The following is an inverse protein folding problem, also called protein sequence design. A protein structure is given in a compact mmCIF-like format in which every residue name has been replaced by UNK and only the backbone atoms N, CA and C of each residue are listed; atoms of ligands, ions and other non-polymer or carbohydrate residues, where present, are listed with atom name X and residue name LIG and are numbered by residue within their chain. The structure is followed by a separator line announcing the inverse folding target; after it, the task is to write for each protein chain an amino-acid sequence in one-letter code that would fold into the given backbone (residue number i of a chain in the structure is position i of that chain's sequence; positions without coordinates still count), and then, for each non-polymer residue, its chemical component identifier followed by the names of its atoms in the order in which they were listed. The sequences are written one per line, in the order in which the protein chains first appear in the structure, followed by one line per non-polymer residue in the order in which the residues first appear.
data_IF_357956283202
#
_entry.id   IF_357956283202
#
_cell.length_a   1.000
_cell.length_b   1.000
_cell.length_c   1.000
_cell.angle_alpha   90.00
_cell.angle_beta   90.00
_cell.angle_gamma   90.00
#
_symmetry.space_group_name_H-M   'P 1'
#
loop_
_entity.id
_entity.type
_entity.pdbx_description
1 polymer ?
#
# COMPACT_ATOMS: atom_id res chain seq x y z
N UNK A 1 -11.02 -20.83 34.04
CA UNK A 1 -11.13 -20.40 32.52
C UNK A 1 -11.93 -20.94 31.33
N UNK A 2 -12.22 -20.72 30.48
CA UNK A 2 -12.92 -21.70 29.78
C UNK A 2 -12.47 -22.48 28.91
N UNK A 3 -13.05 -24.06 28.70
CA UNK A 3 -12.27 -24.83 28.12
C UNK A 3 -11.68 -24.24 26.63
N UNK A 4 -12.73 -23.19 25.81
CA UNK A 4 -12.35 -22.50 24.73
C UNK A 4 -10.87 -21.56 24.73
N UNK A 5 -10.98 -21.00 25.88
CA UNK A 5 -9.66 -20.09 26.32
C UNK A 5 -8.12 -20.80 26.38
N UNK A 6 -8.54 -22.33 27.19
CA UNK A 6 -7.10 -22.67 27.45
C UNK A 6 -7.11 -23.15 25.31
N UNK A 7 -7.69 -23.93 24.91
CA UNK A 7 -7.78 -24.16 23.70
C UNK A 7 -6.80 -23.03 22.37
N UNK A 8 -7.12 -21.85 22.75
CA UNK A 8 -6.99 -20.53 21.58
C UNK A 8 -5.61 -20.37 22.60
N UNK A 9 -5.38 -20.60 23.86
CA UNK A 9 -3.95 -20.36 24.32
C UNK A 9 -2.85 -21.22 23.99
N UNK A 10 -3.61 -22.76 23.67
CA UNK A 10 -2.71 -23.68 22.78
C UNK A 10 -2.32 -23.39 21.51
N UNK A 11 -3.22 -23.01 20.49
CA UNK A 11 -2.62 -23.02 19.71
C UNK A 11 -1.66 -21.66 19.14
N UNK A 12 -2.25 -20.95 20.10
CA UNK A 12 -1.21 -19.43 20.26
C UNK A 12 0.27 -19.81 20.31
N UNK A 13 0.71 -20.63 21.64
CA UNK A 13 1.75 -20.78 21.65
C UNK A 13 2.01 -22.08 20.76
N UNK A 14 1.19 -22.91 19.65
CA UNK A 14 1.83 -23.87 18.35
C UNK A 14 2.11 -22.73 17.35
N UNK A 15 1.07 -21.43 17.33
CA UNK A 15 1.65 -20.45 15.95
C UNK A 15 3.02 -19.92 16.92
N UNK A 16 3.12 -19.72 18.15
CA UNK A 16 4.66 -18.71 17.99
C UNK A 16 5.84 -20.10 18.13
N UNK A 17 5.51 -20.93 18.58
CA UNK A 17 6.61 -21.82 18.21
C UNK A 17 7.23 -22.75 16.61
N UNK A 18 6.28 -21.80 15.86
CA UNK A 18 6.83 -22.67 14.31
C UNK A 18 7.58 -21.32 13.74
N UNK A 19 8.48 -21.83 13.07
CA UNK A 19 9.90 -21.57 12.67
C UNK A 19 9.50 -20.44 11.01
N UNK A 20 8.66 -20.71 10.28
CA UNK A 20 8.13 -20.17 9.48
C UNK A 20 7.07 -18.86 9.86
N UNK A 21 6.74 -19.30 10.95
CA UNK A 21 5.42 -18.31 11.44
C UNK A 21 6.69 -17.43 12.05
N UNK A 22 7.61 -17.74 12.93
CA UNK A 22 8.63 -16.72 13.50
C UNK A 22 8.98 -15.71 12.33
N UNK A 23 9.73 -16.25 11.37
CA UNK A 23 10.29 -15.85 10.27
C UNK A 23 9.12 -14.69 9.45
N UNK A 24 8.26 -14.80 9.18
CA UNK A 24 7.23 -14.38 8.75
C UNK A 24 6.82 -12.98 9.60
N UNK A 25 6.84 -13.42 11.23
CA UNK A 25 6.58 -12.07 12.11
C UNK A 25 8.05 -11.19 11.89
N UNK A 26 9.21 -11.92 11.93
CA UNK A 26 10.48 -11.27 11.65
C UNK A 26 10.66 -10.23 10.55
N UNK A 27 10.07 -11.22 9.49
CA UNK A 27 10.03 -9.78 8.72
C UNK A 27 9.01 -8.81 8.03
N UNK A 28 7.86 -8.79 8.94
CA UNK A 28 7.22 -8.11 9.08
C UNK A 28 7.75 -6.62 10.02
N UNK A 29 8.40 -7.08 11.04
CA UNK A 29 9.13 -6.23 11.91
C UNK A 29 10.38 -5.45 10.68
N UNK A 30 11.43 -6.31 10.90
CA UNK A 30 12.33 -6.28 10.09
C UNK A 30 12.61 -4.98 8.84
N UNK A 31 11.34 -5.26 7.79
CA UNK A 31 11.19 -4.64 6.52
C UNK A 31 10.60 -3.43 6.85
N UNK A 32 9.89 -2.92 7.50
CA UNK A 32 9.48 -1.42 7.78
C UNK A 32 10.29 -0.47 8.21
N UNK A 33 10.97 -1.24 8.86
CA UNK A 33 12.42 -0.29 10.06
C UNK A 33 13.14 -0.19 9.01
N UNK A 34 13.38 -1.04 8.08
CA UNK A 34 14.57 -1.02 6.88
C UNK A 34 13.84 0.31 6.03
N UNK A 35 12.56 0.33 6.01
CA UNK A 35 11.84 1.33 4.91
C UNK A 35 11.68 2.45 5.82
N UNK A 36 11.26 2.41 6.80
CA UNK A 36 11.37 3.85 7.49
C UNK A 36 13.01 4.68 7.89
N UNK A 37 13.92 3.71 7.97
CA UNK A 37 14.87 4.21 7.97
C UNK A 37 15.50 5.14 6.68
N UNK A 38 14.92 4.33 5.47
CA UNK A 38 15.56 4.95 3.88
C UNK A 38 14.77 6.26 4.04
N UNK A 39 13.19 6.17 4.25
CA UNK A 39 12.81 7.37 4.16
C UNK A 39 13.38 8.08 5.27
N UNK A 40 13.85 8.26 6.10
CA UNK A 40 14.61 9.38 7.32
C UNK A 40 15.50 9.77 6.26
N UNK A 41 16.04 8.70 6.14
CA UNK A 41 17.82 8.56 5.35
C UNK A 41 17.72 9.85 3.77
N UNK A 42 17.09 9.31 2.83
CA UNK A 42 16.72 9.96 1.99
C UNK A 42 15.87 11.19 1.90
N UNK A 43 15.39 11.66 3.47
CA UNK A 43 14.66 12.97 3.04
C UNK A 43 15.30 13.72 4.30
N UNK A 44 16.75 13.94 4.47
CA UNK A 44 17.40 14.57 5.49
C UNK A 44 17.50 15.95 4.88
N UNK A 45 17.41 17.18 5.67
CA UNK A 45 17.70 18.01 5.15
C UNK A 45 19.12 18.26 4.99
N UNK A 46 19.89 19.35 3.75
CA UNK A 46 20.69 19.59 3.29
C UNK A 46 21.62 20.18 4.35
N UNK A 47 22.86 20.09 4.65
CA UNK A 47 24.14 20.22 6.02
C UNK A 47 24.38 21.70 5.39
N UNK A 48 25.19 22.35 6.50
CA UNK A 48 25.13 23.70 6.04
C UNK A 48 26.41 23.86 4.96
N UNK A 49 27.51 22.17 5.04
CA UNK A 49 28.10 22.36 4.05
C UNK A 49 28.07 22.13 3.11
N UNK A 50 26.93 21.28 2.37
CA UNK A 50 26.22 21.17 1.41
C UNK A 50 25.48 22.29 0.64
N UNK A 51 24.99 22.98 1.67
CA UNK A 51 24.53 24.52 1.61
C UNK A 51 25.57 25.45 0.68
N UNK A 52 26.53 25.64 1.63
CA UNK A 52 27.49 26.68 1.14
C UNK A 52 28.55 26.19 0.03
N UNK A 53 28.35 24.73 -0.45
CA UNK A 53 28.85 24.44 -1.71
C UNK A 53 28.03 24.64 -2.75
N UNK A 54 26.47 24.39 -2.28
CA UNK A 54 25.39 24.89 -3.42
C UNK A 54 25.78 26.05 -3.91
N UNK A 55 25.79 27.57 -2.75
CA UNK A 55 25.99 28.36 -3.30
C UNK A 55 26.69 28.87 -3.40
N UNK A 56 28.10 28.13 -3.36
CA UNK A 56 29.10 28.75 -3.97
C UNK A 56 29.07 28.24 -5.91
N UNK A 57 28.20 27.31 -5.94
CA UNK A 57 28.46 26.54 -7.80
C UNK A 57 27.34 27.88 -8.27
N UNK A 58 26.40 28.26 -7.40
CA UNK A 58 25.30 29.49 -7.85
C UNK A 58 26.27 30.49 -8.03
N UNK A 59 26.95 31.00 -7.15
CA UNK A 59 28.01 31.94 -7.61
C UNK A 59 28.60 31.79 -8.46
N UNK A 60 29.42 30.62 -8.69
CA UNK A 60 30.55 30.26 -10.28
C UNK A 60 29.35 30.37 -11.10
N UNK A 61 28.34 29.87 -11.45
CA UNK A 61 27.41 29.74 -12.72
C UNK A 61 27.22 31.27 -12.83
N UNK A 62 26.30 32.02 -11.98
CA UNK A 62 25.91 33.42 -12.55
C UNK A 62 26.98 34.47 -12.87
N UNK A 63 28.16 34.02 -12.41
CA UNK A 63 29.86 35.10 -13.16
C UNK A 63 30.09 34.19 -14.16
N UNK A 64 29.86 33.02 -14.39
CA UNK A 64 30.52 32.47 -15.84
C UNK A 64 29.90 33.79 -17.20
N UNK A 65 31.17 34.29 -17.71
CA UNK A 65 30.48 34.69 -18.86
C UNK A 65 29.17 34.07 -20.26
N UNK A 66 29.79 32.51 -19.79
CA UNK A 66 28.78 31.71 -20.62
C UNK A 66 26.90 31.91 -20.31
N UNK A 67 26.89 32.08 -18.95
CA UNK A 67 25.70 32.72 -18.71
C UNK A 67 25.19 33.75 -19.21
N UNK A 68 25.43 34.73 -19.47
CA UNK A 68 24.80 36.02 -20.40
C UNK A 68 24.94 35.64 -21.65
N UNK A 69 25.94 34.96 -22.57
CA UNK A 69 25.71 34.09 -23.68
C UNK A 69 24.07 33.30 -23.69
N UNK A 70 24.80 32.67 -23.21
CA UNK A 70 22.59 31.56 -22.53
C UNK A 70 21.43 32.60 -22.88
N UNK A 71 21.54 33.92 -22.08
CA UNK A 71 20.30 34.76 -21.96
C UNK A 71 20.31 35.65 -23.27
N UNK A 72 21.37 35.58 -24.18
CA UNK A 72 21.15 36.09 -25.47
C UNK A 72 20.63 34.99 -26.58
N UNK A 73 21.12 34.21 -26.88
CA UNK A 73 20.91 32.88 -27.48
C UNK A 73 18.97 32.78 -27.53
N UNK A 74 19.03 32.69 -25.78
CA UNK A 74 17.45 33.03 -25.37
C UNK A 74 16.38 33.83 -25.89
N UNK A 75 16.90 35.05 -25.34
CA UNK A 75 16.11 36.13 -26.64
C UNK A 75 16.21 36.21 -28.11
N UNK A 76 17.16 35.46 -28.71
CA UNK A 76 17.56 35.71 -30.29
C UNK A 76 16.59 34.38 -30.94
N UNK A 77 16.30 33.39 -29.94
CA UNK A 77 15.40 32.01 -30.28
C UNK A 77 14.67 31.49 -28.95
N UNK A 78 13.81 32.24 -28.37
CA UNK A 78 12.44 31.88 -27.63
C UNK A 78 11.89 30.04 -27.65
N UNK A 79 11.84 30.23 -28.44
CA UNK A 79 11.26 28.63 -29.40
C UNK A 79 11.89 27.45 -28.75
N UNK A 80 13.06 27.80 -28.82
CA UNK A 80 14.15 26.89 -29.01
C UNK A 80 14.25 26.14 -26.95
N UNK A 81 13.82 27.45 -26.40
CA UNK A 81 14.39 27.62 -25.03
C UNK A 81 12.76 26.58 -24.03
N UNK A 82 11.59 27.13 -24.69
CA UNK A 82 10.75 26.34 -23.91
C UNK A 82 9.31 27.18 -24.68
N UNK A 83 7.90 27.14 -24.31
CA UNK A 83 6.81 27.25 -24.94
C UNK A 83 6.61 29.07 -24.56
N UNK A 84 7.44 29.98 -24.75
CA UNK A 84 6.92 31.49 -24.67
C UNK A 84 6.21 31.84 -25.82
N UNK A 85 5.22 32.40 -25.21
CA UNK A 85 3.91 33.31 -25.74
C UNK A 85 4.57 34.39 -26.70
N UNK A 86 3.89 34.31 -27.79
CA UNK A 86 4.15 34.77 -29.02
C UNK A 86 3.81 36.96 -29.42
N UNK A 87 3.06 36.99 -27.99
CA UNK A 87 2.85 38.29 -27.70
C UNK A 87 3.87 38.81 -27.17
N UNK A 88 5.03 38.83 -25.91
CA UNK A 88 5.69 39.13 -25.68
C UNK A 88 6.66 40.30 -26.18
N UNK A 89 7.11 41.03 -25.53
CA UNK A 89 8.08 41.93 -26.13
C UNK A 89 9.53 41.69 -25.44
N UNK A 90 10.34 42.31 -26.07
CA UNK A 90 12.00 42.20 -25.90
C UNK A 90 11.99 42.10 -24.69
N UNK A 91 11.97 43.17 -24.00
CA UNK A 91 12.38 43.19 -22.79
C UNK A 91 11.33 42.69 -21.86
N UNK A 92 10.42 41.60 -21.95
CA UNK A 92 9.55 40.87 -21.27
C UNK A 92 10.32 39.35 -21.38
N UNK A 93 10.47 38.98 -22.86
CA UNK A 93 11.28 38.15 -23.16
C UNK A 93 12.75 37.73 -22.75
N UNK A 94 13.09 39.10 -22.48
CA UNK A 94 14.67 38.93 -21.89
C UNK A 94 14.44 38.78 -20.05
N UNK A 95 13.08 39.23 -19.62
CA UNK A 95 13.42 39.91 -18.15
C UNK A 95 13.41 37.80 -18.46
N UNK A 96 12.12 36.65 -18.76
CA UNK A 96 11.78 35.93 -18.42
C UNK A 96 13.09 34.63 -18.83
N UNK A 97 13.84 35.05 -19.85
CA UNK A 97 14.53 34.09 -20.51
C UNK A 97 15.81 34.26 -18.88
N UNK A 98 15.96 35.46 -18.25
CA UNK A 98 16.64 35.22 -17.53
C UNK A 98 16.21 34.70 -16.09
N UNK A 99 15.16 35.05 -15.71
CA UNK A 99 14.44 34.43 -14.74
C UNK A 99 14.49 32.64 -15.13
N UNK A 100 14.22 32.50 -16.22
CA UNK A 100 14.08 30.70 -15.77
C UNK A 100 15.60 30.17 -16.30
N UNK A 101 16.67 31.08 -16.49
CA UNK A 101 17.70 30.16 -16.68
C UNK A 101 18.78 30.37 -15.51
N UNK A 102 18.71 31.65 -14.61
CA UNK A 102 18.89 32.18 -13.31
C UNK A 102 19.07 30.85 -12.26
N UNK A 103 20.13 31.07 -12.22
CA UNK A 103 21.19 29.42 -11.36
C UNK A 103 20.32 29.60 -10.05
N UNK A 104 19.11 28.91 -9.42
CA UNK A 104 18.69 28.72 -8.35
C UNK A 104 19.34 27.94 -7.40
N UNK A 105 19.16 27.89 -6.19
CA UNK A 105 19.98 27.00 -5.38
C UNK A 105 19.40 25.46 -5.24
N UNK A 106 18.05 25.48 -5.19
CA UNK A 106 17.97 24.19 -5.64
C UNK A 106 17.42 23.29 -6.74
N UNK A 107 18.58 23.88 -7.89
CA UNK A 107 18.76 23.34 -8.77
C UNK A 107 20.34 22.07 -8.36
N UNK A 108 20.88 22.69 -7.51
CA UNK A 108 22.61 22.25 -7.08
C UNK A 108 21.92 21.02 -5.72
N UNK A 109 20.63 21.27 -5.51
CA UNK A 109 20.73 20.96 -4.33
C UNK A 109 19.65 19.84 -4.11
N UNK A 110 19.67 18.58 -4.35
CA UNK A 110 18.56 17.22 -4.66
C UNK A 110 18.61 16.70 -3.48
N UNK A 111 17.55 17.99 -2.58
CA UNK A 111 16.69 16.92 -1.23
C UNK A 111 15.63 16.80 -1.00
N UNK A 112 15.19 15.69 -1.43
CA UNK A 112 13.68 15.69 -1.69
C UNK A 112 12.87 15.59 -0.08
N UNK A 113 12.21 16.39 0.00
CA UNK A 113 11.58 16.64 1.18
C UNK A 113 10.72 15.63 2.19
N UNK A 114 10.60 15.51 3.11
CA UNK A 114 9.98 15.10 3.72
C UNK A 114 8.12 15.16 4.05
N UNK A 115 7.60 14.55 3.29
CA UNK A 115 5.96 14.72 2.69
C UNK A 115 5.67 13.77 3.45
N UNK A 116 4.60 13.96 4.66
CA UNK A 116 4.22 12.64 5.42
C UNK A 116 2.93 12.16 4.36
N UNK A 117 1.82 13.05 3.84
CA UNK A 117 1.26 12.67 3.36
C UNK A 117 1.20 11.98 2.26
N UNK A 118 2.21 12.74 1.28
CA UNK A 118 2.69 11.86 -0.28
C UNK A 118 3.41 10.09 0.03
N UNK A 119 4.13 9.88 1.58
CA UNK A 119 4.46 8.74 1.96
C UNK A 119 2.86 7.84 2.41
N UNK A 120 2.32 8.32 2.95
CA UNK A 120 1.02 8.09 3.09
C UNK A 120 0.34 7.08 1.56
N UNK A 121 -0.28 8.61 0.64
CA UNK A 121 -1.15 8.03 -0.14
C UNK A 121 -0.30 7.35 -1.64
N UNK A 122 1.08 7.22 -1.36
CA UNK A 122 1.55 6.86 -2.95
C UNK A 122 2.65 6.27 -2.44
N UNK A 123 3.30 6.76 -1.00
CA UNK A 123 4.75 6.26 -0.80
C UNK A 123 4.92 4.68 -0.19
N UNK A 124 5.69 5.12 1.42
CA UNK A 124 6.19 3.79 1.63
C UNK A 124 5.18 3.44 2.79
N UNK A 125 3.45 4.11 3.03
CA UNK A 125 2.73 3.56 3.43
C UNK A 125 1.72 2.27 2.69
N UNK A 126 1.29 2.69 1.84
CA UNK A 126 0.82 1.42 0.84
C UNK A 126 2.06 0.10 0.75
N UNK A 127 3.55 0.52 0.32
CA UNK A 127 4.44 -0.71 0.61
C UNK A 127 4.22 -1.61 2.03
N UNK A 128 4.46 -0.71 3.13
CA UNK A 128 3.96 -2.04 4.09
C UNK A 128 2.68 -2.45 4.40
N UNK A 129 1.66 -1.69 4.12
CA UNK A 129 0.37 -1.68 3.74
C UNK A 129 0.56 -3.51 3.41
N UNK A 130 1.02 -3.29 1.76
CA UNK A 130 0.97 -4.73 0.90
C UNK A 130 1.75 -5.64 1.43
N UNK A 131 2.77 -5.23 1.99
CA UNK A 131 3.79 -6.57 2.63
C UNK A 131 3.35 -6.96 4.02
N UNK A 132 2.52 -6.28 4.69
CA UNK A 132 1.85 -6.71 6.15
C UNK A 132 0.81 -7.58 5.81
N UNK A 133 -0.18 -6.96 4.20
CA UNK A 133 -1.54 -8.19 4.05
C UNK A 133 -1.07 -9.35 3.42
N UNK A 134 -0.28 -9.21 2.75
CA UNK A 134 0.64 -10.50 1.99
C UNK A 134 0.94 -11.44 3.34
N UNK A 135 2.17 -10.81 3.85
CA UNK A 135 3.17 -11.84 5.01
C UNK A 135 1.53 -12.22 5.88
N UNK A 136 0.59 -11.38 6.04
CA UNK A 136 -0.48 -12.17 7.48
C UNK A 136 -0.96 -13.12 6.21
N UNK A 137 -1.27 -13.33 5.25
CA UNK A 137 -2.02 -13.67 4.85
C UNK A 137 -1.58 -15.41 4.46
N UNK A 138 0.48 -15.41 4.21
CA UNK A 138 0.77 -16.47 4.37
C UNK A 138 1.02 -16.58 5.59
N UNK A 139 0.98 -16.08 7.03
CA UNK A 139 1.31 -16.90 7.95
C UNK A 139 -0.15 -17.83 8.45
N UNK A 140 -1.29 -16.83 7.70
CA UNK A 140 -2.74 -17.84 7.73
C UNK A 140 -2.72 -19.25 6.80
N UNK A 141 -1.78 -18.84 5.94
CA UNK A 141 -1.87 -20.42 5.23
C UNK A 141 -0.78 -21.16 5.95
N UNK A 142 0.25 -20.77 6.15
CA UNK A 142 1.37 -22.05 6.88
C UNK A 142 0.87 -22.22 8.20
N UNK A 143 0.31 -21.55 8.97
CA UNK A 143 -0.35 -22.17 9.98
C UNK A 143 -0.98 -23.37 10.44
N UNK A 144 -1.88 -23.36 8.64
CA UNK A 144 -2.83 -24.76 8.99
C UNK A 144 -2.27 -25.94 7.84
N UNK A 145 -1.67 -24.98 7.00
CA UNK A 145 -1.67 -25.88 5.79
C UNK A 145 -0.13 -27.40 6.53
N UNK A 146 1.01 -26.80 7.24
CA UNK A 146 1.43 -27.86 7.74
C UNK A 146 0.92 -28.92 8.82
N UNK A 147 -0.40 -28.37 9.49
CA UNK A 147 -1.03 -28.96 10.25
C UNK A 147 -1.45 -30.41 9.53
N UNK A 148 -2.14 -29.67 8.14
CA UNK A 148 -2.31 -30.89 7.30
C UNK A 148 -1.28 -31.75 6.54
N UNK A 149 -0.06 -31.05 6.16
CA UNK A 149 0.72 -32.09 5.63
C UNK A 149 1.38 -32.78 6.93
N UNK A 150 1.28 -32.50 7.86
CA UNK A 150 2.12 -33.23 9.14
C UNK A 150 1.21 -34.37 9.84
N UNK A 151 0.06 -34.46 9.39
CA UNK A 151 -1.19 -35.01 9.62
C UNK A 151 -1.18 -34.74 11.28
N UNK A 152 -1.06 -33.58 11.90
CA UNK A 152 -1.08 -33.01 13.07
C UNK A 152 -2.62 -32.75 13.37
N UNK A 153 -3.48 -32.77 12.59
CA UNK A 153 -4.83 -32.21 12.60
C UNK A 153 -5.90 -33.17 13.34
N UNK A 154 -5.15 -34.32 12.87
CA UNK A 154 -6.16 -36.03 13.39
C UNK A 154 -5.81 -36.06 14.76
N UNK A 155 -4.55 -35.92 14.74
CA UNK A 155 -4.04 -35.83 16.46
C UNK A 155 -5.01 -34.92 17.41
N UNK A 156 -4.90 -33.55 17.31
CA UNK A 156 -5.20 -32.57 17.42
C UNK A 156 -6.92 -33.33 17.64
N UNK A 157 -7.07 -33.64 16.84
CA UNK A 157 -9.17 -33.85 16.99
C UNK A 157 -9.50 -34.64 17.78
N UNK A 158 -8.45 -35.90 18.22
CA UNK A 158 -8.55 -36.95 19.22
C UNK A 158 -8.43 -36.35 20.58
N UNK A 159 -7.89 -35.43 21.09
CA UNK A 159 -8.04 -34.38 22.14
C UNK A 159 -9.01 -33.12 22.50
N UNK A 160 -9.84 -32.98 20.91
CA UNK A 160 -11.25 -32.18 21.09
C UNK A 160 -11.84 -32.17 19.69
N UNK A 161 -13.01 -33.24 20.22
CA UNK A 161 -13.16 -33.96 18.87
C UNK A 161 -14.64 -32.72 18.22
N UNK A 162 -14.19 -31.68 19.28
CA UNK A 162 -15.37 -30.40 18.59
C UNK A 162 -14.54 -29.45 17.46
N UNK A 163 -14.76 -29.88 16.33
CA UNK A 163 -14.29 -29.85 15.37
C UNK A 163 -14.33 -28.25 15.18
N UNK A 164 -15.88 -27.44 15.32
CA UNK A 164 -16.26 -26.36 15.12
C UNK A 164 -15.13 -25.62 15.98
N UNK A 165 -14.61 -26.16 17.37
CA UNK A 165 -13.67 -25.05 19.10
C UNK A 165 -12.82 -25.23 18.12
N UNK A 166 -12.06 -26.26 17.27
CA UNK A 166 -10.83 -25.92 16.66
C UNK A 166 -10.80 -25.34 15.65
N UNK A 167 -11.67 -25.02 14.65
CA UNK A 167 -11.57 -24.26 13.34
C UNK A 167 -11.90 -22.58 14.22
N UNK A 168 -12.75 -22.44 15.13
CA UNK A 168 -12.74 -21.32 15.70
C UNK A 168 -11.37 -20.34 16.04
N UNK A 169 -11.00 -21.18 17.18
CA UNK A 169 -9.80 -21.08 18.18
C UNK A 169 -8.81 -21.00 16.93
N UNK A 170 -8.21 -21.67 16.17
CA UNK A 170 -7.12 -21.17 14.95
C UNK A 170 -7.66 -19.97 14.29
N UNK A 171 -8.58 -19.56 13.93
CA UNK A 171 -9.22 -18.55 13.16
C UNK A 171 -8.69 -17.31 14.20
N UNK A 172 -9.69 -17.29 15.20
CA UNK A 172 -9.55 -16.08 16.33
C UNK A 172 -8.30 -16.12 16.53
N UNK A 173 -6.95 -16.97 17.05
CA UNK A 173 -5.49 -16.86 17.42
C UNK A 173 -4.62 -16.25 15.92
N UNK A 174 -4.90 -16.65 14.94
CA UNK A 174 -4.10 -15.97 13.46
C UNK A 174 -4.68 -15.08 12.93
N UNK A 175 -5.89 -14.41 13.24
CA UNK A 175 -6.11 -13.16 12.86
C UNK A 175 -5.84 -12.58 14.01
N UNK A 176 -6.07 -13.04 14.81
CA UNK A 176 -6.01 -11.83 16.39
C UNK A 176 -4.67 -11.52 16.40
N UNK A 177 -3.46 -12.69 15.95
CA UNK A 177 -2.16 -12.28 15.86
C UNK A 177 -1.68 -11.05 14.96
N UNK A 178 -2.07 -11.52 13.92
CA UNK A 178 -2.08 -10.69 12.53
C UNK A 178 -2.71 -9.49 12.48
N UNK A 179 -3.69 -9.05 13.12
CA UNK A 179 -4.33 -7.80 13.12
C UNK A 179 -3.93 -7.04 14.94
N UNK A 180 -3.12 -7.83 15.78
CA UNK A 180 -2.37 -7.20 16.51
C UNK A 180 -0.78 -6.61 16.26
N UNK A 181 -0.29 -7.72 15.01
CA UNK A 181 1.14 -7.53 15.30
C UNK A 181 0.97 -6.18 13.95
N UNK A 182 -0.03 -6.09 13.03
CA UNK A 182 0.08 -5.16 11.70
C UNK A 182 -0.52 -3.90 12.47
N UNK A 183 -1.38 -3.73 13.58
CA UNK A 183 -1.74 -2.39 14.16
C UNK A 183 -0.52 -2.24 14.82
N UNK A 184 0.12 -2.93 15.68
CA UNK A 184 1.83 -2.59 16.50
C UNK A 184 2.71 -1.70 15.48
N UNK A 185 2.92 -2.62 14.43
CA UNK A 185 3.85 -2.52 13.39
C UNK A 185 3.18 -0.51 12.83
N UNK A 186 2.18 -1.13 11.96
CA UNK A 186 2.01 0.62 11.73
C UNK A 186 1.90 1.17 12.36
N UNK A 187 1.54 1.37 13.65
CA UNK A 187 1.40 3.01 14.81
C UNK A 187 2.73 2.70 15.17
N UNK A 188 3.56 2.00 14.91
CA UNK A 188 4.95 2.47 15.17
C UNK A 188 6.18 3.03 14.46
N UNK A 189 5.32 2.96 13.40
CA UNK A 189 5.97 2.84 12.05
C UNK A 189 5.56 4.96 11.91
N UNK A 190 4.65 4.91 11.59
CA UNK A 190 3.57 6.42 11.83
C UNK A 190 3.99 7.15 12.81
N UNK A 191 3.90 6.48 14.16
CA UNK A 191 4.96 7.43 15.54
C UNK A 191 6.24 8.24 15.12
N UNK A 192 7.03 6.93 14.66
CA UNK A 192 8.44 7.46 13.90
C UNK A 192 8.44 8.36 13.16
N UNK A 193 7.77 8.05 12.16
CA UNK A 193 7.76 8.90 11.11
C UNK A 193 7.34 10.59 11.20
N UNK A 194 6.40 10.39 12.29
CA UNK A 194 5.84 11.29 12.39
C UNK A 194 6.25 12.23 13.36
N UNK A 195 7.14 11.48 14.45
CA UNK A 195 8.09 12.10 15.13
C UNK A 195 9.40 12.84 14.85
N UNK A 196 9.56 12.33 13.37
CA UNK A 196 10.96 13.08 12.46
C UNK A 196 10.32 14.18 12.03
N UNK A 197 9.21 13.85 11.34
CA UNK A 197 8.66 15.09 10.82
C UNK A 197 8.18 16.31 11.58
N UNK A 198 8.13 15.81 13.02
CA UNK A 198 7.34 17.42 13.39
C UNK A 198 8.75 18.01 14.17
N UNK A 199 10.10 16.70 13.91
CA UNK A 199 11.23 17.25 14.36
C UNK A 199 11.78 18.74 13.31
N UNK A 200 11.37 18.60 11.74
CA UNK A 200 11.75 18.64 10.83
C UNK A 200 10.53 20.29 10.64
N UNK A 201 9.66 20.65 11.33
CA UNK A 201 8.37 21.18 11.27
C UNK A 201 7.87 21.00 10.05
N UNK A 202 7.71 19.56 9.83
CA UNK A 202 7.41 18.94 8.66
C UNK A 202 5.34 18.37 8.65
N UNK A 203 5.48 18.50 9.88
CA UNK A 203 4.07 17.48 10.17
C UNK A 203 2.61 18.23 10.55
N UNK A 204 2.20 18.23 9.35
CA UNK A 204 0.91 19.55 9.41
C UNK A 204 -0.15 18.68 10.65
N UNK A 205 -0.79 19.52 11.07
CA UNK A 205 -2.45 19.49 12.10
C UNK A 205 -3.04 18.39 11.61
N UNK A 206 -3.24 17.17 12.33
CA UNK A 206 -4.12 16.30 11.44
C UNK A 206 -3.58 15.14 11.12
N UNK A 207 -2.57 15.33 10.41
CA UNK A 207 -1.90 14.31 9.22
C UNK A 207 -1.36 13.06 10.46
N UNK A 208 -0.93 13.34 11.09
CA UNK A 208 -0.60 12.14 11.94
C UNK A 208 -2.16 10.89 12.06
N UNK A 209 -3.26 11.57 12.30
CA UNK A 209 -3.85 10.82 13.32
C UNK A 209 -4.31 10.19 11.94
N UNK A 210 -4.61 11.07 10.42
CA UNK A 210 -4.97 10.70 9.44
C UNK A 210 -4.20 9.18 8.94
N UNK A 211 -2.67 9.35 9.14
CA UNK A 211 -1.90 8.10 8.84
C UNK A 211 -2.01 7.01 10.06
N UNK A 212 -2.27 7.16 11.24
CA UNK A 212 -2.84 5.84 12.29
C UNK A 212 -3.98 5.26 11.76
N UNK A 213 -4.94 6.32 11.62
CA UNK A 213 -6.39 5.80 10.65
C UNK A 213 -6.36 4.76 9.94
N UNK A 214 -5.85 5.23 8.83
CA UNK A 214 -5.06 4.40 7.58
C UNK A 214 -4.46 3.35 7.85
N UNK A 215 -3.46 3.41 9.04
CA UNK A 215 -2.69 2.20 9.23
C UNK A 215 -3.41 1.15 10.04
N UNK A 216 -4.81 1.42 10.91
CA UNK A 216 -5.52 1.11 11.65
C UNK A 216 -6.77 -0.08 10.23
N UNK A 217 -7.16 0.83 9.36
CA UNK A 217 -7.81 -0.05 8.45
C UNK A 217 -6.66 -0.67 7.62
N UNK A 218 -5.55 -0.69 7.17
CA UNK A 218 -4.62 -1.74 6.83
C UNK A 218 -4.40 -2.68 7.27
N UNK A 219 -4.34 -2.67 9.06
CA UNK A 219 -3.85 -3.65 10.20
C UNK A 219 -5.54 -4.52 10.25
N UNK A 220 -6.51 -3.97 9.99
CA UNK A 220 -7.80 -4.85 9.58
C UNK A 220 -7.97 -5.64 8.72
N UNK A 221 -7.38 -5.14 7.56
CA UNK A 221 -7.34 -5.89 6.25
C UNK A 221 -6.27 -6.96 6.24
N UNK A 222 -5.20 -6.76 6.96
CA UNK A 222 -3.99 -7.67 7.24
C UNK A 222 -4.47 -9.06 7.76
N UNK A 223 -5.60 -8.60 9.05
CA UNK A 223 -6.10 -9.86 9.71
C UNK A 223 -7.52 -10.79 9.01
N UNK A 224 -7.88 -9.92 8.20
CA UNK A 224 -8.82 -10.55 6.99
C UNK A 224 -7.77 -11.29 5.86
N UNK A 225 -6.67 -10.76 5.76
CA UNK A 225 -6.10 -11.42 5.26
C UNK A 225 -5.30 -12.77 5.43
N UNK A 226 -5.09 -12.91 6.56
CA UNK A 226 -4.52 -14.12 7.68
C UNK A 226 -5.67 -15.14 7.35
N UNK A 227 -7.23 -14.35 7.64
CA UNK A 227 -8.57 -14.85 7.73
C UNK A 227 -8.24 -16.13 6.64
N UNK A 228 -8.46 -15.40 5.63
CA UNK A 228 -8.77 -15.94 4.24
C UNK A 228 -7.70 -16.75 3.70
N UNK A 229 -6.25 -16.64 4.26
CA UNK A 229 -5.60 -17.41 3.55
C UNK A 229 -5.37 -18.91 4.63
N UNK A 230 -5.93 -18.59 5.90
CA UNK A 230 -6.27 -19.60 6.57
C UNK A 230 -7.30 -20.28 6.16
N UNK A 231 -8.65 -19.94 6.40
CA UNK A 231 -9.77 -20.64 5.38
C UNK A 231 -9.65 -21.46 4.05
N UNK A 232 -9.19 -20.46 3.18
CA UNK A 232 -8.60 -21.26 2.38
C UNK A 232 -8.11 -22.35 2.26
N UNK A 233 -6.94 -22.43 3.10
CA UNK A 233 -6.26 -23.54 2.92
C UNK A 233 -6.50 -24.80 4.28
N UNK A 234 -7.78 -24.42 4.71
CA UNK A 234 -8.30 -25.43 5.55
C UNK A 234 -9.41 -26.53 4.67
N UNK A 235 -9.73 -25.65 3.71
CA UNK A 235 -10.36 -26.03 2.41
C UNK A 235 -10.05 -26.49 1.34
N UNK A 236 -9.15 -26.34 1.08
CA UNK A 236 -8.33 -27.13 0.05
C UNK A 236 -7.62 -28.36 0.92
N UNK A 237 -6.69 -28.33 2.20
CA UNK A 237 -6.04 -29.23 2.65
C UNK A 237 -4.80 -29.04 2.65
N UNK A 238 -4.41 -28.10 1.38
CA UNK A 238 -3.13 -28.10 0.31
C UNK A 238 -2.57 -26.10 0.56
N UNK A 239 -1.48 -26.27 1.22
CA UNK A 239 -0.71 -24.75 1.12
C UNK A 239 -0.63 -24.55 -0.32
N UNK A 240 0.21 -25.36 -0.83
CA UNK A 240 0.46 -24.98 -2.47
C UNK A 240 -1.29 -24.41 -3.29
N UNK A 241 -2.14 -25.29 -3.15
CA UNK A 241 -3.04 -25.32 -4.30
C UNK A 241 -3.80 -23.92 -3.56
N UNK A 242 -3.78 -23.68 -1.95
CA UNK A 242 -4.02 -22.08 -1.74
C UNK A 242 -3.26 -20.85 -2.39
N UNK A 243 -1.95 -20.58 -2.75
CA UNK A 243 -1.44 -19.97 -2.70
C UNK A 243 -1.83 -19.41 -4.49
N UNK A 244 -1.47 -20.61 -5.03
CA UNK A 244 -1.93 -20.45 -6.43
C UNK A 244 -2.94 -20.03 -6.97
N UNK A 245 -4.42 -20.41 -6.05
CA UNK A 245 -5.56 -19.76 -6.22
C UNK A 245 -4.87 -18.48 -5.85
N UNK A 246 -4.87 -17.99 -4.89
CA UNK A 246 -4.61 -16.30 -4.49
C UNK A 246 -3.83 -15.51 -5.34
N UNK A 247 -2.89 -16.49 -5.88
CA UNK A 247 -1.78 -15.63 -6.55
C UNK A 247 -2.30 -15.46 -8.13
N UNK A 248 -3.26 -16.34 -8.35
CA UNK A 248 -4.05 -16.18 -9.75
C UNK A 248 -4.77 -15.24 -9.63
N UNK A 249 -5.67 -15.07 -8.52
CA UNK A 249 -7.02 -13.77 -8.62
C UNK A 249 -5.64 -12.39 -8.07
N UNK A 250 -4.29 -12.33 -7.47
CA UNK A 250 -4.40 -11.53 -7.45
C UNK A 250 -3.50 -10.82 -8.60
N UNK A 251 -2.78 -11.73 -9.31
CA UNK A 251 -1.78 -11.40 -10.63
C UNK A 251 -2.79 -11.01 -12.18
N UNK A 252 -3.83 -12.07 -12.06
CA UNK A 252 -4.83 -11.84 -13.38
C UNK A 252 -5.69 -11.56 -13.59
N UNK A 253 -6.54 -11.56 -11.89
CA UNK A 253 -7.73 -11.06 -11.77
C UNK A 253 -8.22 -9.28 -11.97
N UNK A 254 -6.81 -8.75 -12.49
CA UNK A 254 -7.52 -7.43 -12.53
C UNK A 254 -7.33 -7.24 -14.06
N UNK A 255 -6.13 -8.15 -14.71
CA UNK A 255 -6.06 -7.87 -15.92
C UNK A 255 -7.57 -8.99 -16.57
N UNK A 256 -7.60 -9.86 -16.36
CA UNK A 256 -8.89 -10.74 -16.65
C UNK A 256 -10.42 -9.76 -16.57
N UNK A 257 -10.45 -8.92 -15.42
CA UNK A 257 -11.01 -8.07 -15.31
C UNK A 257 -11.08 -7.12 -16.34
N UNK A 258 -10.07 -6.38 -16.64
CA UNK A 258 -9.91 -5.14 -17.31
C UNK A 258 -10.66 -5.83 -19.10
N UNK A 259 -9.75 -7.25 -19.05
CA UNK A 259 -10.20 -8.27 -21.13
C UNK A 259 -11.57 -8.17 -21.07
N UNK A 260 -12.22 -8.90 -20.01
CA UNK A 260 -13.81 -9.09 -19.51
C UNK A 260 -14.47 -7.96 -19.71
N UNK A 261 -14.10 -6.77 -19.98
CA UNK A 261 -14.54 -5.19 -19.83
C UNK A 261 -15.61 -5.19 -18.43
N UNK A 262 -15.32 -5.89 -17.15
CA UNK A 262 -15.66 -6.01 -16.20
C UNK A 262 -15.27 -4.68 -15.88
N UNK A 263 -16.36 -3.88 -14.65
CA UNK A 263 -15.93 -2.49 -14.48
C UNK A 263 -14.96 -2.90 -13.19
N UNK A 264 -14.09 -1.63 -13.14
CA UNK A 264 -13.40 -1.61 -11.82
C UNK A 264 -13.73 -1.98 -10.78
N UNK A 265 -14.84 -1.16 -10.24
CA UNK A 265 -15.72 -1.92 -8.72
C UNK A 265 -15.62 -3.23 -8.49
N UNK A 266 -15.29 -4.50 -9.34
CA UNK A 266 -14.94 -5.83 -8.70
C UNK A 266 -13.44 -5.99 -8.84
N UNK A 267 -12.39 -5.65 -8.87
CA UNK A 267 -11.45 -5.27 -8.64
C UNK A 267 -10.91 -5.41 -7.39
N UNK A 268 -10.48 -6.96 -6.90
CA UNK A 268 -9.67 -6.87 -5.37
C UNK A 268 -8.72 -5.78 -5.02
N UNK A 269 -7.91 -5.26 -5.81
CA UNK A 269 -6.75 -4.42 -5.53
C UNK A 269 -7.63 -2.94 -5.09
N UNK A 270 -8.81 -2.54 -5.88
CA UNK A 270 -9.40 -1.30 -5.39
C UNK A 270 -10.00 -1.53 -4.94
N UNK A 271 -10.90 -2.48 -4.30
CA UNK A 271 -12.16 -3.21 -3.44
C UNK A 271 -11.10 -2.95 -1.83
N UNK A 272 -9.85 -3.53 -1.43
CA UNK A 272 -8.69 -3.33 -0.72
C UNK A 272 -8.00 -1.57 -0.17
N UNK A 273 -7.83 -0.96 -1.37
CA UNK A 273 -7.73 0.54 -1.57
C UNK A 273 -8.75 1.36 -0.86
N UNK A 274 -9.92 0.81 -1.24
CA UNK A 274 -11.58 1.71 -0.47
C UNK A 274 -11.45 1.77 0.62
N UNK A 275 -11.07 0.66 0.90
CA UNK A 275 -10.95 0.00 2.74
C UNK A 275 -9.75 0.83 3.43
N UNK A 276 -8.55 0.78 2.84
CA UNK A 276 -7.19 1.59 3.94
C UNK A 276 -7.38 2.65 3.85
N UNK A 277 -7.80 3.63 2.23
CA UNK A 277 -8.06 5.19 1.79
C UNK A 277 -9.02 5.64 2.48
N UNK A 278 -9.82 4.95 3.02
CA UNK A 278 -11.11 5.38 3.24
C UNK A 278 -11.97 5.94 1.90
N UNK A 279 -11.69 5.09 0.80
CA UNK A 279 -12.56 5.55 -0.41
C UNK A 279 -11.23 5.58 -1.59
N UNK A 280 -11.46 5.17 -2.39
CA UNK A 280 -10.71 5.31 -3.77
C UNK A 280 -11.22 5.77 -4.73
N UNK A 281 -10.35 6.36 -6.02
CA UNK A 281 -10.49 7.01 -7.27
C UNK A 281 -9.88 5.89 -8.21
N UNK A 282 -10.88 5.74 -9.29
CA UNK A 282 -10.59 4.89 -9.88
C UNK A 282 -11.18 5.43 -11.54
N UNK A 283 -10.22 5.39 -12.65
CA UNK A 283 -11.10 5.25 -13.63
C UNK A 283 -11.73 4.22 -14.75
N UNK A 284 -12.53 4.58 -15.64
CA UNK A 284 -13.07 3.59 -15.78
C UNK A 284 -14.30 3.78 -17.55
N UNK A 285 -13.83 3.27 -18.39
CA UNK A 285 -14.64 3.51 -19.36
C UNK A 285 -15.83 3.94 -19.68
N UNK A 286 -16.71 4.80 -20.24
CA UNK A 286 -17.86 5.88 -19.66
C UNK A 286 -18.32 6.64 -20.71
N UNK A 287 -19.49 7.19 -20.93
CA UNK A 287 -20.05 8.00 -21.99
C UNK A 287 -19.46 9.33 -21.39
N UNK A 288 -18.46 10.29 -22.81
CA UNK A 288 -17.51 11.29 -22.47
C UNK A 288 -18.78 12.62 -22.01
N UNK A 289 -17.92 13.12 -21.10
CA UNK A 289 -18.43 14.44 -20.64
C UNK A 289 -19.79 14.91 -21.76
N UNK A 290 -20.49 15.99 -21.40
CA UNK A 290 -20.86 16.87 -22.50
C UNK A 290 -20.21 17.73 -23.03
N UNK A 291 -19.29 18.30 -22.28
CA UNK A 291 -18.16 19.39 -22.69
C UNK A 291 -17.30 18.66 -24.03
N UNK A 292 -16.66 17.49 -23.45
CA UNK A 292 -15.75 17.48 -24.06
C UNK A 292 -16.44 16.56 -25.53
N UNK A 293 -17.72 16.14 -25.67
CA UNK A 293 -18.16 15.99 -26.89
C UNK A 293 -18.35 16.86 -27.88
N UNK A 294 -19.01 18.47 -26.87
CA UNK A 294 -19.20 19.70 -27.67
C UNK A 294 -17.56 20.20 -28.24
N UNK A 295 -16.93 19.96 -27.61
CA UNK A 295 -15.56 20.45 -28.04
C UNK A 295 -14.81 19.37 -29.13
N UNK A 296 -15.18 18.47 -29.25
CA UNK A 296 -14.77 17.47 -30.17
C UNK A 296 -15.46 17.51 -31.08
N UNK A 297 -17.37 18.32 -31.22
CA UNK A 297 -18.23 17.62 -32.14
C UNK A 297 -18.56 17.13 -32.81
N UNK A 298 -18.80 15.94 -32.38
CA UNK A 298 -18.81 14.37 -32.32
C UNK A 298 -18.89 13.41 -31.25
N UNK A 299 -19.18 12.29 -31.20
CA UNK A 299 -19.37 11.05 -29.98
C UNK A 299 -17.77 10.94 -30.16
N UNK A 300 -17.44 10.94 -29.04
CA UNK A 300 -15.99 10.28 -29.52
C UNK A 300 -15.78 8.81 -28.96
N UNK A 301 -16.83 8.37 -29.07
CA UNK A 301 -17.07 6.87 -28.81
C UNK A 301 -16.82 6.16 -27.13
N UNK A 302 -16.22 6.97 -26.29
CA UNK A 302 -16.06 6.52 -25.17
C UNK A 302 -14.37 7.33 -24.92
N UNK A 303 -15.09 7.87 -23.34
CA UNK A 303 -13.95 8.03 -22.21
C UNK A 303 -13.12 7.78 -20.73
N UNK A 304 -12.50 7.91 -20.81
CA UNK A 304 -12.36 7.65 -18.97
C UNK A 304 -12.68 8.54 -17.77
N UNK A 305 -13.45 8.27 -17.40
CA UNK A 305 -14.97 8.87 -16.66
C UNK A 305 -14.06 8.06 -15.46
N UNK A 306 -13.74 9.31 -13.78
CA UNK A 306 -13.29 9.27 -12.75
C UNK A 306 -14.35 8.88 -12.05
N UNK A 307 -14.53 7.66 -11.66
CA UNK A 307 -15.33 7.19 -10.66
C UNK A 307 -14.93 7.06 -9.12
N UNK A 308 -15.52 6.83 -7.89
CA UNK A 308 -15.25 6.53 -6.85
C UNK A 308 -15.96 5.39 -6.05
N UNK A 309 -15.16 4.54 -5.41
CA UNK A 309 -15.45 3.24 -4.93
C UNK A 309 -15.01 3.72 -3.22
N UNK A 310 -16.36 3.69 -2.39
CA UNK A 310 -16.53 4.21 -1.28
C UNK A 310 -16.01 2.95 0.15
N UNK A 311 -15.57 3.78 0.77
CA UNK A 311 -15.10 2.77 1.74
C UNK A 311 -16.49 1.23 2.30
N UNK A 312 -17.51 1.71 2.49
CA UNK A 312 -18.60 0.65 2.58
C UNK A 312 -18.44 -0.19 1.60
N UNK A 313 -18.84 0.22 0.36
CA UNK A 313 -18.66 -0.58 -0.69
C UNK A 313 -17.18 -1.94 -0.84
N UNK A 314 -16.13 -1.11 -0.76
CA UNK A 314 -14.81 -1.97 -0.35
C UNK A 314 -15.27 -2.83 0.68
N UNK A 315 -15.53 -2.68 2.29
CA UNK A 315 -15.85 -3.37 2.90
C UNK A 315 -16.86 -4.53 2.39
N UNK A 316 -17.34 -4.33 1.87
CA UNK A 316 -19.00 -4.69 1.76
C UNK A 316 -18.15 -6.23 0.79
N UNK A 317 -17.68 -5.80 -0.14
CA UNK A 317 -17.07 -6.98 -1.21
C UNK A 317 -16.17 -8.03 -0.11
N UNK A 318 -15.06 -7.25 0.09
CA UNK A 318 -13.94 -7.89 0.91
C UNK A 318 -14.38 -8.82 2.20
N UNK A 319 -15.78 -8.11 2.72
CA UNK A 319 -16.87 -9.02 3.95
C UNK A 319 -17.13 -9.96 3.16
N UNK A 320 -17.83 -10.09 2.39
CA UNK A 320 -18.62 -11.02 1.40
C UNK A 320 -17.71 -12.17 1.15
N UNK A 321 -16.97 -11.57 0.44
CA UNK A 321 -15.89 -12.99 -0.21
C UNK A 321 -14.99 -13.81 1.18
N UNK A 322 -14.38 -13.16 2.57
CA UNK A 322 -14.06 -13.90 3.54
C UNK A 322 -15.64 -14.48 4.09
N UNK A 323 -16.69 -13.99 4.50
CA UNK A 323 -17.57 -14.40 5.05
C UNK A 323 -17.97 -16.13 3.82
N UNK A 324 -18.40 -15.72 3.10
CA UNK A 324 -18.46 -17.07 1.69
C UNK A 324 -17.23 -17.99 2.11
N UNK A 325 -15.97 -17.63 1.87
CA UNK A 325 -14.83 -18.70 2.37
C UNK A 325 -14.72 -19.23 3.57
N UNK A 326 -14.88 -18.56 4.59
CA UNK A 326 -14.68 -19.20 6.01
C UNK A 326 -16.28 -19.94 5.99
N UNK A 327 -17.28 -19.71 5.81
CA UNK A 327 -18.45 -19.94 5.90
C UNK A 327 -18.05 -22.02 4.89
N UNK A 328 -17.47 -21.57 3.34
CA UNK A 328 -17.63 -22.95 3.23
C UNK A 328 -16.56 -23.86 3.71
N UNK A 329 -15.41 -22.99 4.25
CA UNK A 329 -14.71 -23.67 4.91
C UNK A 329 -14.82 -24.71 5.87
N UNK A 330 -15.61 -24.03 6.82
CA UNK A 330 -16.03 -24.48 8.08
C UNK A 330 -17.25 -25.45 7.88
N UNK A 331 -17.95 -25.14 7.22
CA UNK A 331 -19.26 -26.45 6.74
C UNK A 331 -18.15 -27.53 5.49
N UNK A 332 -17.10 -28.03 5.18
CA UNK A 332 -16.18 -28.68 4.51
C UNK A 332 -15.41 -29.27 5.63
N UNK A 333 -14.73 -28.73 6.39
CA UNK A 333 -14.30 -29.23 7.81
C UNK A 333 -15.20 -29.98 8.50
N UNK A 334 -16.23 -29.88 8.86
CA UNK A 334 -17.10 -30.42 9.64
C UNK A 334 -17.44 -31.42 8.97
N UNK A 335 -17.93 -31.83 7.65
CA UNK A 335 -18.51 -32.55 7.23
C UNK A 335 -17.12 -33.96 6.59
N UNK A 336 -16.27 -33.19 6.06
CA UNK A 336 -15.33 -34.31 5.56
C UNK A 336 -14.01 -34.76 6.43
N UNK A 337 -13.78 -36.36 6.05
CA UNK A 337 -12.95 -37.05 7.03
C UNK A 337 -11.72 -36.17 7.12
N UNK A 338 -11.15 -36.85 8.32
CA UNK A 338 -9.72 -36.08 8.35
C UNK A 338 -8.89 -37.13 8.35
N UNK A 339 -7.96 -37.55 7.45
CA UNK A 339 -7.10 -39.11 7.14
C UNK A 339 -6.35 -39.21 7.94
#
# INVERSE_FOLDING_TARGET
MSAFLRLARVELSRLLHRRAALLLIAACLVVPIIIGVAVVLDTRPPSAQELADAQQQVEHDRNDPSFEEQVDECVAHPENWGNYPADLTDEETEKRCRADMEPQLDWYLYSPQLDVPQERDNGSGIAITLLLSMAMMLLGTTFTGHDWASGSVSNQLLFEPRRLRVWFAKALVVTGTAALLATVVQSSYWLAIGAVARSRDRLGDGVLLDCLQMGWRAAAVAGVAALLGFALTMLFRNTVATLGILFGIALAGGILLGVLGIEGRWNPAYNVAAVVTDGVKYYADGPCPEEVVKEVGGDPGGCSVEKELSFAQGAGFLGTAVVGTSLLSLLWFRRRDVP
#
